data_IF_622291169409
#
_entry.id   IF_622291169409
#
_cell.length_a   1.000
_cell.length_b   1.000
_cell.length_c   1.000
_cell.angle_alpha   90.00
_cell.angle_beta   90.00
_cell.angle_gamma   90.00
#
_symmetry.space_group_name_H-M   'P 1'
#
loop_
_entity.id
_entity.type
_entity.pdbx_description
1 polymer ?
#
# COMPACT_ATOMS: atom_id res chain seq x y z
N UNK A 1 -0.14 -1.88 6.04
CA UNK A 1 -0.53 -1.13 4.77
C UNK A 1 -0.49 -1.33 3.72
N UNK A 2 -1.45 -1.54 3.23
CA UNK A 2 -1.60 -1.96 1.64
C UNK A 2 -1.22 -1.15 0.33
N UNK A 3 -1.20 -0.74 -0.42
CA UNK A 3 -0.65 -0.33 -1.86
C UNK A 3 -1.82 0.88 -2.10
N UNK A 4 -2.85 0.19 -2.04
CA UNK A 4 -4.24 0.95 -2.17
C UNK A 4 -4.41 2.04 -0.73
N UNK A 5 -3.99 2.15 0.18
CA UNK A 5 -3.58 2.66 1.37
C UNK A 5 -2.52 3.81 0.83
N UNK A 6 -1.61 3.54 0.47
CA UNK A 6 -0.85 4.53 0.09
C UNK A 6 -1.33 5.29 -1.22
N UNK A 7 -1.81 5.02 -2.33
CA UNK A 7 -2.55 5.52 -2.83
C UNK A 7 -3.53 6.56 -2.73
N UNK A 8 -4.23 6.04 -1.76
CA UNK A 8 -5.09 6.75 -1.10
C UNK A 8 -4.63 8.05 0.03
N UNK A 9 -3.83 7.87 0.52
CA UNK A 9 -3.14 8.31 1.54
C UNK A 9 -3.04 10.12 1.08
N UNK A 10 -2.71 10.94 1.96
CA UNK A 10 -1.50 12.57 1.27
C UNK A 10 -0.85 12.07 1.31
N UNK A 11 0.49 11.30 1.51
CA UNK A 11 1.65 11.00 1.34
C UNK A 11 2.09 11.45 0.19
N UNK A 12 3.56 12.06 0.07
CA UNK A 12 3.83 11.94 -1.69
C UNK A 12 4.76 10.36 -1.45
N UNK A 13 4.91 9.86 -2.65
CA UNK A 13 5.71 9.29 -2.99
C UNK A 13 7.29 9.39 -3.32
N UNK A 14 8.02 10.86 -3.08
CA UNK A 14 9.14 11.20 -3.13
C UNK A 14 9.41 12.60 -2.02
N UNK A 15 10.00 12.28 -1.30
CA UNK A 15 11.05 11.39 -0.97
C UNK A 15 10.40 9.88 -0.93
N UNK A 16 11.09 8.66 -0.62
CA UNK A 16 10.43 7.42 -0.80
C UNK A 16 10.06 7.30 0.93
N UNK A 17 8.39 7.02 1.18
CA UNK A 17 8.11 7.13 2.38
C UNK A 17 8.90 5.88 3.23
N UNK A 18 8.62 5.69 4.39
CA UNK A 18 9.08 4.60 5.18
C UNK A 18 7.79 3.58 5.42
N UNK A 19 6.38 3.81 4.92
CA UNK A 19 5.23 3.24 4.98
C UNK A 19 4.74 2.91 6.54
N UNK A 20 4.89 3.61 7.46
CA UNK A 20 4.66 3.46 8.96
C UNK A 20 3.37 4.26 9.05
N UNK A 21 2.51 4.78 8.19
CA UNK A 21 1.57 5.98 8.86
C UNK A 21 0.32 5.18 9.09
N UNK A 22 -0.60 5.87 9.93
CA UNK A 22 -2.10 4.58 9.26
C UNK A 22 -2.51 5.05 8.44
N UNK A 23 -2.83 3.78 8.04
CA UNK A 23 -4.06 3.90 6.58
C UNK A 23 -5.12 4.24 7.05
N UNK A 24 -5.47 5.87 6.05
CA UNK A 24 -6.72 6.00 5.58
C UNK A 24 -8.14 5.47 5.99
N UNK A 25 -8.90 5.86 6.35
CA UNK A 25 -10.35 4.66 6.23
C UNK A 25 -10.76 4.98 5.03
N UNK A 26 -11.01 6.31 4.29
CA UNK A 26 -10.85 6.41 3.07
C UNK A 26 -10.23 5.89 1.55
N UNK A 27 -10.72 4.76 1.09
CA UNK A 27 -10.07 4.16 -0.16
C UNK A 27 -10.34 5.10 -1.51
N UNK A 28 -10.35 6.43 -0.65
CA UNK A 28 -10.72 7.49 -2.56
C UNK A 28 -9.15 7.90 -2.35
N UNK A 29 -9.12 8.51 -4.32
CA UNK A 29 -8.48 9.26 -4.38
C UNK A 29 -9.14 10.36 -5.83
N UNK A 30 -8.01 11.40 -5.77
CA UNK A 30 -8.57 12.51 -6.71
C UNK A 30 -8.29 11.97 -8.35
N UNK A 31 -9.30 11.87 -8.76
CA UNK A 31 -9.18 11.54 -10.19
C UNK A 31 -9.64 13.20 -11.04
N UNK A 32 -8.34 13.80 -11.63
CA UNK A 32 -8.10 14.50 -12.73
C UNK A 32 -8.91 14.91 -13.64
N UNK A 33 -9.19 13.74 -14.15
CA UNK A 33 -10.27 13.90 -15.61
C UNK A 33 -11.53 13.81 -15.29
N UNK A 34 -11.77 13.49 -13.97
CA UNK A 34 -13.34 14.15 -13.64
C UNK A 34 -13.34 15.10 -12.63
N UNK A 35 -12.21 15.48 -12.28
CA UNK A 35 -12.12 16.52 -11.02
C UNK A 35 -12.66 16.48 -9.87
N UNK A 36 -13.09 14.88 -9.32
CA UNK A 36 -13.66 14.86 -8.39
C UNK A 36 -12.75 13.81 -7.09
N UNK A 37 -13.09 13.74 -6.20
CA UNK A 37 -12.68 12.17 -5.34
C UNK A 37 -13.69 11.23 -6.05
N UNK A 38 -12.51 10.25 -5.94
CA UNK A 38 -13.39 8.99 -6.39
C UNK A 38 -12.76 7.17 -6.01
N UNK A 39 -14.12 6.47 -5.42
CA UNK A 39 -13.90 5.46 -4.82
C UNK A 39 -12.46 4.71 -5.85
N UNK A 40 -11.55 3.94 -5.11
CA UNK A 40 -10.57 3.25 -5.95
C UNK A 40 -11.51 1.92 -6.02
N UNK A 41 -12.53 1.33 -5.14
CA UNK A 41 -13.04 0.59 -5.65
C UNK A 41 -14.67 0.82 -6.00
N UNK A 42 -15.24 0.77 -7.05
CA UNK A 42 -16.24 0.94 -7.72
C UNK A 42 -16.92 -0.06 -8.78
N UNK A 43 -18.03 -0.29 -8.95
CA UNK A 43 -18.20 -1.02 -10.02
C UNK A 43 -18.40 -0.17 -11.36
N UNK A 44 -18.33 1.14 -11.44
CA UNK A 44 -17.88 2.21 -12.17
C UNK A 44 -16.57 2.60 -12.42
N UNK A 45 -15.90 1.88 -11.59
CA UNK A 45 -14.64 2.68 -11.37
C UNK A 45 -13.96 2.32 -13.32
N UNK A 46 -13.59 3.69 -14.02
CA UNK A 46 -12.47 3.01 -15.06
C UNK A 46 -10.82 3.07 -14.58
N UNK A 47 -10.81 2.94 -13.48
CA UNK A 47 -9.01 2.47 -12.80
C UNK A 47 -8.70 1.53 -13.80
N UNK A 48 -7.47 1.65 -13.80
CA UNK A 48 -7.09 0.26 -14.76
C UNK A 48 -7.51 0.29 -15.87
N UNK A 49 -8.59 0.26 -16.13
CA UNK A 49 -9.26 0.00 -18.06
C UNK A 49 -8.94 1.67 -18.63
N UNK A 50 -9.14 2.73 -18.23
CA UNK A 50 -8.87 3.91 -18.86
C UNK A 50 -7.89 4.51 -18.83
N UNK A 51 -7.80 4.44 -17.31
CA UNK A 51 -6.10 5.52 -16.35
C UNK A 51 -5.44 4.65 -15.51
N UNK A 52 -4.81 4.71 -15.08
CA UNK A 52 -3.59 4.89 -14.05
C UNK A 52 -3.72 5.70 -13.25
N UNK A 53 -3.72 5.21 -12.11
CA UNK A 53 -3.29 6.13 -10.56
C UNK A 53 -1.81 6.58 -10.59
N UNK A 54 -0.82 8.02 -10.10
CA UNK A 54 0.65 8.35 -10.19
C UNK A 54 0.27 9.61 -9.28
N UNK A 55 1.24 9.09 -7.71
CA UNK A 55 1.30 9.93 -7.03
C UNK A 55 2.23 11.10 -7.00
N UNK A 56 3.78 10.78 -7.37
CA UNK A 56 5.13 10.90 -7.76
C UNK A 56 5.01 11.88 -6.33
N UNK A 57 5.32 13.36 -6.46
CA UNK A 57 5.57 14.77 -5.67
C UNK A 57 4.20 14.93 -4.88
N UNK A 58 3.13 14.59 -5.65
CA UNK A 58 1.90 15.52 -5.12
C UNK A 58 1.05 14.49 -4.05
N UNK A 59 0.57 15.51 -3.05
CA UNK A 59 -0.12 14.90 -1.92
C UNK A 59 -1.35 14.26 -2.25
N UNK A 60 -1.97 13.80 -3.42
CA UNK A 60 -3.01 13.05 -4.16
C UNK A 60 -2.05 12.70 -5.28
N UNK A 61 -2.87 11.18 -5.23
CA UNK A 61 -2.71 10.64 -6.03
C UNK A 61 -3.97 10.76 -7.28
N UNK A 62 -3.38 10.73 -8.63
CA UNK A 62 -3.98 11.36 -9.62
C UNK A 62 -4.37 10.35 -10.81
N UNK A 63 -5.51 10.22 -11.20
CA UNK A 63 -5.70 9.46 -12.78
C UNK A 63 -5.57 10.43 -13.75
N UNK A 64 -4.56 10.20 -14.77
CA UNK A 64 -4.25 10.56 -15.81
C UNK A 64 -3.92 9.30 -17.16
N UNK A 65 -4.46 9.98 -18.03
CA UNK A 65 -4.40 9.46 -19.43
C UNK A 65 -2.76 9.56 -19.79
N UNK A 66 -2.17 8.93 -19.90
CA UNK A 66 -0.81 9.85 -20.13
C UNK A 66 0.06 10.54 -19.79
N UNK A 67 1.73 10.27 -19.69
CA UNK A 67 2.49 11.40 -18.73
C UNK A 67 2.47 11.62 -17.83
N UNK A 68 2.94 10.69 -16.62
CA UNK A 68 3.27 11.00 -15.69
C UNK A 68 5.01 10.87 -14.86
N UNK A 69 5.46 10.68 -13.66
CA UNK A 69 6.94 10.70 -13.69
C UNK A 69 6.98 9.55 -12.68
N UNK A 70 6.45 7.88 -13.77
CA UNK A 70 6.34 6.63 -12.59
C UNK A 70 7.06 6.50 -12.49
N UNK A 71 8.71 6.68 -12.19
CA UNK A 71 9.83 6.37 -11.52
C UNK A 71 9.60 6.47 -10.76
N UNK A 72 8.89 7.65 -9.57
CA UNK A 72 9.10 8.00 -8.20
C UNK A 72 8.31 6.77 -7.72
N UNK A 73 7.35 6.58 -7.94
CA UNK A 73 6.04 5.74 -7.76
C UNK A 73 6.60 4.54 -7.82
N UNK A 74 7.80 3.95 -8.69
CA UNK A 74 8.05 2.80 -9.03
C UNK A 74 9.27 2.09 -7.72
N UNK A 75 9.76 3.39 -7.63
CA UNK A 75 11.14 3.66 -6.29
C UNK A 75 10.36 3.08 -4.79
N UNK A 76 8.78 4.03 -4.68
CA UNK A 76 8.19 3.92 -3.97
C UNK A 76 7.36 2.17 -3.35
N UNK A 77 6.72 1.82 -4.83
CA UNK A 77 6.49 0.64 -5.19
C UNK A 77 7.45 -0.52 -4.30
N UNK A 78 8.84 -0.15 -4.94
CA UNK A 78 9.91 -1.17 -4.87
C UNK A 78 9.92 -1.25 -3.33
N UNK A 79 10.28 0.29 -2.51
CA UNK A 79 10.56 0.21 -1.23
C UNK A 79 9.42 -0.67 -0.13
N UNK A 80 8.03 -0.40 -0.37
CA UNK A 80 7.09 -0.83 -0.16
C UNK A 80 6.78 -2.34 -0.26
N UNK A 81 7.15 -3.16 -1.39
CA UNK A 81 7.28 -4.01 -1.43
C UNK A 81 8.38 -5.22 -0.59
N UNK A 82 9.55 -4.29 -0.60
CA UNK A 82 10.73 -4.67 0.62
C UNK A 82 10.19 -4.96 1.73
N UNK A 83 9.81 -3.74 2.11
CA UNK A 83 8.95 -3.64 4.11
C UNK A 83 7.80 -4.94 4.09
N UNK A 84 6.89 -5.37 3.03
CA UNK A 84 5.95 -6.00 3.20
C UNK A 84 6.61 -7.20 2.85
N UNK A 85 7.36 -7.40 2.40
CA UNK A 85 8.07 -8.92 2.48
C UNK A 85 8.78 -9.12 3.91
N UNK A 86 9.82 -7.68 4.23
CA UNK A 86 10.00 -8.63 5.30
C UNK A 86 9.20 -8.36 6.69
N UNK A 87 7.62 -7.66 6.56
CA UNK A 87 6.95 -7.98 7.55
C UNK A 87 6.38 -9.34 7.47
N UNK A 88 6.29 -10.03 6.49
CA UNK A 88 5.76 -11.41 6.11
C UNK A 88 6.50 -12.48 6.84
N UNK A 89 8.10 -12.40 6.66
CA UNK A 89 9.27 -12.92 6.68
C UNK A 89 9.24 -12.73 8.34
N UNK A 90 9.03 -11.57 8.79
CA UNK A 90 8.89 -11.53 10.52
C UNK A 90 7.94 -11.87 11.31
N UNK A 91 6.88 -11.92 10.78
CA UNK A 91 5.52 -12.39 10.94
C UNK A 91 5.40 -13.76 11.27
N UNK A 92 6.11 -14.72 10.20
CA UNK A 92 6.19 -16.24 9.93
C UNK A 92 7.45 -16.98 11.09
N UNK A 93 8.54 -15.87 11.33
CA UNK A 93 8.87 -16.35 12.77
C UNK A 93 8.69 -16.27 13.80
N UNK A 94 7.79 -15.55 14.08
CA UNK A 94 7.29 -14.91 14.95
C UNK A 94 6.48 -16.29 15.14
N UNK A 95 5.16 -16.91 13.98
CA UNK A 95 4.67 -17.76 14.15
C UNK A 95 5.10 -19.35 14.40
N UNK A 96 6.23 -19.39 14.01
CA UNK A 96 6.83 -20.54 14.67
C UNK A 96 7.44 -21.00 15.75
N UNK A 97 8.12 -19.81 16.35
CA UNK A 97 8.39 -19.37 17.69
C UNK A 97 7.49 -19.49 18.44
N UNK A 98 5.82 -19.15 18.49
CA UNK A 98 4.99 -19.34 19.10
C UNK A 98 4.53 -20.73 18.90
N UNK A 99 4.25 -21.67 18.42
CA UNK A 99 4.46 -23.16 17.92
C UNK A 99 5.56 -23.92 19.00
N UNK A 100 6.33 -23.43 18.49
CA UNK A 100 7.36 -24.16 19.68
C UNK A 100 7.64 -24.17 20.83
N UNK A 101 7.16 -22.90 21.36
CA UNK A 101 6.75 -22.44 22.64
C UNK A 101 5.94 -23.28 23.63
N UNK A 102 4.48 -23.34 22.73
CA UNK A 102 3.12 -23.77 23.33
C UNK A 102 3.63 -25.36 22.95
N UNK A 103 4.28 -26.60 22.00
CA UNK A 103 4.39 -27.36 22.47
C UNK A 103 5.22 -27.66 23.28
N UNK A 104 6.15 -27.18 24.02
CA UNK A 104 6.68 -27.44 25.04
C UNK A 104 6.21 -26.92 26.29
N UNK A 105 5.07 -26.06 26.35
CA UNK A 105 3.98 -26.44 27.57
C UNK A 105 3.46 -27.29 27.15
N UNK A 106 2.75 -27.87 26.65
CA UNK A 106 1.73 -29.13 25.95
C UNK A 106 3.17 -30.58 27.10
N UNK A 107 4.03 -30.44 26.38
CA UNK A 107 4.90 -31.81 26.59
C UNK A 107 5.08 -32.03 28.03
N UNK A 108 5.00 -30.72 29.15
CA UNK A 108 5.09 -30.58 30.52
C UNK A 108 4.12 -31.19 31.06
N UNK A 109 2.96 -31.29 30.61
CA UNK A 109 1.57 -31.10 31.21
C UNK A 109 1.06 -32.84 30.88
N UNK A 110 2.02 -33.34 30.38
CA UNK A 110 1.72 -35.12 30.12
C UNK A 110 2.38 -35.77 31.55
#
# INVERSE_FOLDING_TARGET
MHVVDEYCSNEPFYPVPKFTSQPKSSKQFYNLATEKDENWFSVDSKLSVDFAIYKGLGARARGRGGAGWPARDLDAMTALCKVRTTDFIDLKSQLEDQMTADNHHQVYQI
#
